data_IF_651037234116
#
_entry.id   IF_651037234116
#
_cell.length_a   1.000
_cell.length_b   1.000
_cell.length_c   1.000
_cell.angle_alpha   90.00
_cell.angle_beta   90.00
_cell.angle_gamma   90.00
#
_symmetry.space_group_name_H-M   'P 1'
#
loop_
_entity.id
_entity.type
_entity.pdbx_description
1 polymer ?
#
# COMPACT_ATOMS: atom_id res chain seq x y z
N UNK A 1 -0.60 -7.18 -10.28
CA UNK A 1 0.78 -7.65 -10.00
C UNK A 1 1.25 -8.31 -11.72
N UNK A 2 0.46 -9.37 -11.90
CA UNK A 2 0.76 -9.79 -13.36
C UNK A 2 0.93 -8.90 -14.73
N UNK A 3 0.39 -7.82 -15.00
CA UNK A 3 0.60 -6.42 -15.81
C UNK A 3 1.90 -6.02 -15.53
N UNK A 4 2.27 -5.36 -14.35
CA UNK A 4 3.08 -4.91 -13.85
C UNK A 4 4.56 -5.51 -14.15
N UNK A 5 4.23 -7.28 -13.58
CA UNK A 5 5.60 -7.93 -14.14
C UNK A 5 5.74 -7.99 -16.29
N UNK A 6 4.62 -8.25 -16.89
CA UNK A 6 4.39 -7.99 -17.89
C UNK A 6 5.28 -6.61 -18.81
N UNK A 7 4.76 -5.77 -18.38
CA UNK A 7 5.21 -4.07 -18.83
C UNK A 7 6.79 -4.41 -18.70
N UNK A 8 7.59 -4.85 -17.37
CA UNK A 8 8.67 -4.65 -17.03
C UNK A 8 9.69 -5.31 -17.52
N UNK A 9 9.10 -6.76 -17.85
CA UNK A 9 9.82 -7.54 -18.66
C UNK A 9 9.86 -6.88 -20.48
N UNK A 10 9.00 -6.05 -21.01
CA UNK A 10 8.77 -5.60 -21.82
C UNK A 10 9.44 -4.68 -22.21
N UNK A 11 9.45 -3.85 -21.06
CA UNK A 11 10.32 -2.61 -21.19
C UNK A 11 12.13 -2.51 -21.15
N UNK A 12 12.47 -3.84 -20.11
CA UNK A 12 13.93 -4.08 -19.88
C UNK A 12 14.23 -5.00 -21.46
N UNK A 13 13.71 -5.96 -21.81
CA UNK A 13 14.00 -6.24 -23.08
C UNK A 13 14.32 -5.06 -24.20
N UNK A 14 13.39 -4.12 -24.06
CA UNK A 14 13.66 -2.92 -25.30
C UNK A 14 14.52 -2.36 -24.97
N UNK A 15 14.76 -2.13 -24.07
CA UNK A 15 16.27 -1.14 -23.41
C UNK A 15 17.18 -1.30 -22.96
N UNK A 16 17.32 -3.05 -23.17
CA UNK A 16 18.69 -3.55 -22.67
C UNK A 16 19.30 -3.38 -21.11
N UNK A 17 18.51 -2.93 -20.31
CA UNK A 17 18.71 -2.29 -19.14
C UNK A 17 18.35 -3.61 -17.86
N UNK A 18 18.62 -3.54 -16.80
CA UNK A 18 18.29 -4.28 -15.53
C UNK A 18 17.84 -3.02 -14.37
N UNK A 19 16.83 -3.30 -13.78
CA UNK A 19 16.72 -2.20 -12.85
C UNK A 19 16.45 -3.22 -11.53
N UNK A 20 16.97 -2.05 -10.31
CA UNK A 20 17.18 -3.02 -8.90
C UNK A 20 15.76 -3.24 -8.52
N UNK A 21 15.18 -1.76 -8.79
CA UNK A 21 13.66 -2.16 -8.32
C UNK A 21 12.43 -1.73 -9.06
N UNK A 22 11.13 -2.27 -8.92
CA UNK A 22 10.16 -1.70 -9.71
C UNK A 22 9.17 -1.16 -8.79
N UNK A 23 8.72 -0.21 -9.16
CA UNK A 23 7.11 0.53 -8.44
C UNK A 23 5.85 0.24 -9.46
N UNK A 24 4.99 -0.15 -8.80
CA UNK A 24 3.42 -0.26 -9.16
C UNK A 24 3.05 1.06 -9.00
N UNK A 25 2.94 1.84 -9.12
CA UNK A 25 2.13 3.30 -9.39
C UNK A 25 0.44 2.41 -9.79
N UNK A 26 -0.68 2.95 -9.42
CA UNK A 26 -1.89 2.37 -9.66
C UNK A 26 -2.63 3.65 -10.45
N UNK A 27 -3.04 3.43 -11.00
CA UNK A 27 -3.83 4.06 -12.22
C UNK A 27 -5.33 5.40 -11.43
N UNK A 28 -5.63 5.09 -10.53
CA UNK A 28 -6.46 5.57 -9.67
C UNK A 28 -6.00 6.00 -8.67
N UNK A 29 -4.85 6.62 -8.37
CA UNK A 29 -3.98 7.43 -7.33
C UNK A 29 -3.70 8.77 -7.54
N UNK A 30 -4.27 9.48 -8.40
CA UNK A 30 -3.89 11.20 -8.86
C UNK A 30 -3.24 11.53 -7.70
N UNK A 31 -3.37 11.93 -6.83
CA UNK A 31 -3.07 12.49 -5.67
C UNK A 31 -2.00 12.64 -5.24
N UNK A 32 -0.87 11.17 -5.83
CA UNK A 32 0.31 10.59 -5.78
C UNK A 32 1.11 12.02 -5.36
N UNK A 33 2.09 11.86 -4.45
CA UNK A 33 3.16 13.01 -4.35
C UNK A 33 4.82 12.70 -4.62
N UNK A 34 5.52 13.38 -5.22
CA UNK A 34 6.93 12.34 -5.73
C UNK A 34 7.51 11.81 -4.46
N UNK A 35 7.04 12.96 -3.27
CA UNK A 35 8.06 12.09 -2.42
C UNK A 35 7.53 10.56 -1.85
N UNK A 36 6.48 10.09 -1.80
CA UNK A 36 6.62 8.99 -1.52
C UNK A 36 6.75 7.96 -2.33
N UNK A 37 7.10 8.39 -3.51
CA UNK A 37 7.87 7.65 -4.44
C UNK A 37 9.36 6.82 -3.28
N UNK A 38 9.86 7.66 -3.16
CA UNK A 38 11.03 8.18 -2.20
C UNK A 38 10.97 7.26 -1.11
N UNK A 39 9.91 7.58 -0.40
CA UNK A 39 9.49 6.69 1.05
C UNK A 39 9.53 5.16 0.78
N UNK A 40 8.90 4.91 -0.48
CA UNK A 40 8.36 3.53 -0.87
C UNK A 40 9.84 2.62 -1.31
N UNK A 41 10.26 3.39 -1.71
CA UNK A 41 12.03 2.02 -2.33
C UNK A 41 13.05 2.55 -1.19
N UNK A 42 12.93 3.73 -0.35
CA UNK A 42 13.89 3.53 1.05
C UNK A 42 14.22 1.80 1.48
N UNK A 43 13.51 1.44 1.95
CA UNK A 43 13.69 0.20 2.43
C UNK A 43 14.60 -0.69 1.52
N UNK A 44 14.51 -0.73 -0.18
CA UNK A 44 15.68 -1.32 -0.75
C UNK A 44 17.19 -1.01 -0.16
N UNK A 45 17.31 -0.09 0.46
CA UNK A 45 19.03 0.11 0.75
C UNK A 45 19.11 -0.38 1.77
N UNK A 46 18.54 -1.85 2.46
CA UNK A 46 18.88 -2.99 3.23
C UNK A 46 18.57 -4.08 1.51
N UNK A 47 19.53 -4.76 1.25
CA UNK A 47 19.33 -5.38 0.09
C UNK A 47 18.91 -7.01 0.48
N UNK A 48 18.54 -7.28 2.07
CA UNK A 48 17.29 -7.86 1.89
C UNK A 48 15.93 -8.09 1.74
N UNK A 49 15.45 -6.64 1.55
CA UNK A 49 13.90 -6.39 1.32
C UNK A 49 13.92 -6.79 -0.08
N UNK A 50 12.64 -7.03 -0.33
CA UNK A 50 12.37 -7.53 -1.23
C UNK A 50 11.17 -7.57 -2.24
N UNK A 51 9.91 -6.63 -1.60
CA UNK A 51 8.61 -6.10 -1.54
C UNK A 51 8.51 -5.13 -0.23
N UNK A 52 8.17 -3.77 -0.60
CA UNK A 52 7.68 -2.67 0.25
C UNK A 52 6.36 -1.98 -0.28
N UNK A 53 5.67 -1.14 0.83
CA UNK A 53 4.26 -0.59 0.41
C UNK A 53 4.77 0.71 1.65
N UNK A 54 3.51 1.66 1.22
CA UNK A 54 3.28 2.96 2.14
C UNK A 54 2.07 2.27 3.15
N UNK A 55 2.34 2.81 4.65
CA UNK A 55 1.06 3.32 5.68
C UNK A 55 0.95 4.59 5.79
N UNK A 56 0.21 5.20 6.15
CA UNK A 56 -0.14 6.27 6.67
C UNK A 56 -0.79 6.18 7.75
N UNK A 57 -0.55 7.15 9.22
CA UNK A 57 -1.10 6.99 10.42
C UNK A 57 -2.83 7.28 10.14
N UNK A 58 -3.68 7.20 10.68
CA UNK A 58 -5.27 7.80 10.43
C UNK A 58 -5.65 8.38 11.17
N UNK A 59 -5.93 9.52 10.68
CA UNK A 59 -6.46 11.11 11.56
C UNK A 59 -7.45 11.19 12.15
N UNK A 60 -8.40 10.72 11.63
CA UNK A 60 -9.52 10.48 12.10
C UNK A 60 -10.21 9.23 12.78
N UNK A 61 -11.16 9.64 13.86
CA UNK A 61 -12.07 8.67 13.61
C UNK A 61 -12.58 7.49 12.90
N UNK A 62 -13.48 8.43 12.34
CA UNK A 62 -14.56 8.75 11.27
C UNK A 62 -13.95 7.37 10.28
N UNK A 63 -12.73 7.30 10.04
CA UNK A 63 -11.40 6.22 8.76
C UNK A 63 -11.60 5.19 9.31
N UNK A 64 -11.77 4.76 10.87
CA UNK A 64 -11.67 3.51 11.61
C UNK A 64 -13.17 2.54 11.29
N UNK A 65 -13.93 3.56 10.70
CA UNK A 65 -15.45 3.30 10.23
C UNK A 65 -15.78 2.92 8.73
N UNK A 66 -14.94 3.06 8.09
CA UNK A 66 -14.85 3.24 6.48
C UNK A 66 -14.60 1.59 6.39
N UNK A 67 -15.34 0.70 5.62
CA UNK A 67 -15.13 0.04 5.04
C UNK A 67 -14.31 -0.44 3.90
N UNK A 68 -14.00 0.63 3.11
CA UNK A 68 -13.16 1.01 1.74
C UNK A 68 -11.98 1.10 2.51
N UNK A 69 -11.32 1.35 3.90
CA UNK A 69 -9.73 1.27 4.28
C UNK A 69 -9.25 0.01 4.42
N UNK A 70 -8.15 0.05 4.21
CA UNK A 70 -6.95 -1.20 4.15
C UNK A 70 -6.50 -0.67 5.61
N UNK A 71 -6.67 -1.81 6.70
CA UNK A 71 -5.78 -1.69 7.90
C UNK A 71 -4.76 -2.94 8.17
N UNK A 72 -3.16 -2.13 8.60
CA UNK A 72 -2.56 -3.00 8.80
C UNK A 72 -1.49 -3.20 10.22
N UNK A 73 -1.18 -4.57 10.54
CA UNK A 73 0.02 -4.12 11.63
C UNK A 73 0.99 -4.58 11.17
N UNK A 74 2.03 -3.96 12.02
CA UNK A 74 3.52 -4.44 11.32
C UNK A 74 4.31 -4.41 12.95
N UNK A 75 5.39 -4.96 12.62
CA UNK A 75 6.78 -5.53 13.44
C UNK A 75 7.31 -4.18 14.07
N UNK A 76 8.37 -4.29 14.55
CA UNK A 76 9.24 -3.46 15.46
C UNK A 76 10.71 -3.39 14.34
N UNK A 77 10.25 -3.98 12.90
CA UNK A 77 11.59 -4.10 11.58
C UNK A 77 10.79 -3.71 10.91
N UNK A 78 9.37 -3.05 10.77
CA UNK A 78 9.12 -2.63 9.57
C UNK A 78 8.04 -3.68 9.01
N UNK A 79 8.20 -4.80 9.35
CA UNK A 79 7.94 -5.96 8.50
C UNK A 79 6.15 -6.33 8.67
N UNK A 80 5.33 -5.93 7.22
CA UNK A 80 3.76 -6.54 7.72
C UNK A 80 3.75 -7.73 8.68
N UNK A 81 2.25 -7.52 8.99
CA UNK A 81 2.07 -9.25 9.99
C UNK A 81 0.44 -9.25 9.12
N UNK A 82 -0.02 -8.09 9.02
CA UNK A 82 -1.46 -8.27 8.12
C UNK A 82 -1.69 -7.36 7.87
N UNK A 83 -2.83 -7.53 6.83
CA UNK A 83 -3.56 -6.15 5.97
C UNK A 83 -5.14 -6.76 6.28
N UNK A 84 -6.42 -6.09 6.49
CA UNK A 84 -7.45 -6.06 7.02
C UNK A 84 -7.92 -5.01 6.83
N UNK A 85 -9.99 -5.57 6.19
CA UNK A 85 -10.62 -4.48 6.00
C UNK A 85 -11.38 -4.18 7.29
N UNK A 86 -10.32 -5.05 8.20
CA UNK A 86 -11.68 -4.68 9.62
C UNK A 86 -10.44 -3.98 10.60
N UNK A 87 -10.79 -3.08 10.79
CA UNK A 87 -9.81 -2.32 12.21
C UNK A 87 -9.36 -3.39 12.58
N UNK A 88 -7.83 -3.32 12.51
CA UNK A 88 -6.69 -4.04 13.60
C UNK A 88 -5.56 -2.80 14.05
N UNK A 89 -5.51 -3.23 15.02
CA UNK A 89 -5.87 -4.17 15.83
C UNK A 89 -7.18 -3.96 17.18
N UNK A 90 -7.97 -4.60 17.44
CA UNK A 90 -8.58 -4.69 18.52
C UNK A 90 -8.10 -3.98 19.83
N UNK A 91 -9.10 -2.54 20.35
CA UNK A 91 -8.68 -2.55 21.44
C UNK A 91 -10.00 -2.66 22.62
N UNK A 92 -9.77 -3.65 23.75
CA UNK A 92 -10.50 -4.37 24.53
C UNK A 92 -11.26 -3.22 25.67
N UNK A 93 -12.36 -3.39 25.55
CA UNK A 93 -12.81 -2.56 26.85
C UNK A 93 -13.04 -1.15 26.23
N UNK A 94 -12.73 -0.52 25.30
CA UNK A 94 -12.70 0.95 24.83
C UNK A 94 -13.39 0.89 23.61
N UNK A 95 -14.45 1.73 23.71
CA UNK A 95 -15.19 2.09 22.63
C UNK A 95 -14.23 2.56 21.71
N UNK A 96 -14.86 2.36 19.92
CA UNK A 96 -13.86 2.42 18.50
C UNK A 96 -13.80 3.89 18.42
N UNK A 97 -14.89 4.99 18.85
CA UNK A 97 -14.72 6.38 18.48
C UNK A 97 -13.30 7.06 19.36
N UNK A 98 -12.86 6.41 20.41
CA UNK A 98 -11.76 6.31 21.55
C UNK A 98 -10.24 5.80 21.27
N UNK A 99 -10.20 4.90 20.20
CA UNK A 99 -9.32 4.25 20.17
C UNK A 99 -8.42 4.96 19.58
N UNK A 100 -8.11 5.64 18.84
CA UNK A 100 -7.18 6.71 18.76
C UNK A 100 -6.39 7.67 19.57
N UNK A 101 -7.02 7.92 20.81
CA UNK A 101 -6.41 8.66 22.14
C UNK A 101 -5.46 7.15 22.57
N UNK A 102 -5.77 5.97 22.03
CA UNK A 102 -4.71 4.90 22.67
C UNK A 102 -3.97 4.45 22.00
N UNK A 103 -3.93 4.22 20.72
CA UNK A 103 -3.38 3.70 19.78
C UNK A 103 -3.10 4.22 18.67
N UNK A 104 -1.96 4.53 18.03
CA UNK A 104 -1.66 5.18 16.50
C UNK A 104 -2.22 3.84 15.14
N UNK A 105 -3.10 3.68 14.98
CA UNK A 105 -3.62 2.95 13.89
C UNK A 105 -3.02 3.24 12.29
N UNK A 106 -2.84 2.64 11.50
CA UNK A 106 -2.58 2.90 10.51
C UNK A 106 -3.09 2.13 8.54
N UNK A 107 -3.07 2.66 8.08
CA UNK A 107 -4.11 2.64 6.98
C UNK A 107 -2.90 2.50 5.94
N UNK A 108 -3.13 1.56 4.69
CA UNK A 108 -2.21 0.86 3.57
C UNK A 108 -2.79 1.91 2.79
N UNK A 109 -1.45 2.23 2.10
CA UNK A 109 -1.38 3.16 0.61
C UNK A 109 -1.18 2.30 -0.44
N UNK A 110 -2.26 2.34 -1.31
CA UNK A 110 -2.05 1.16 -2.45
C UNK A 110 -0.46 1.44 -3.43
N UNK A 111 0.54 1.67 -2.94
CA UNK A 111 1.80 2.04 -3.69
C UNK A 111 2.57 1.10 -3.42
N UNK A 112 3.22 0.11 -4.37
CA UNK A 112 4.07 -1.13 -4.06
C UNK A 112 5.31 -1.01 -4.79
N UNK A 113 6.46 -1.18 -3.76
CA UNK A 113 7.58 -1.99 -4.88
C UNK A 113 8.41 -3.36 -4.61
N UNK A 114 9.23 -3.35 -5.77
CA UNK A 114 9.32 -5.14 -5.88
C UNK A 114 10.68 -4.90 -6.33
N UNK A 115 11.77 -6.18 -5.91
CA UNK A 115 12.76 -6.43 -6.79
C UNK A 115 12.16 -7.22 -7.98
N UNK A 116 13.06 -7.46 -9.42
CA UNK A 116 12.24 -8.66 -10.16
C UNK A 116 11.95 -9.82 -9.45
N UNK A 117 12.58 -10.11 -9.09
CA UNK A 117 12.61 -11.87 -8.42
C UNK A 117 11.58 -12.21 -7.51
N UNK A 118 10.72 -10.87 -6.86
CA UNK A 118 9.67 -10.83 -6.16
C UNK A 118 8.45 -10.82 -6.96
N UNK A 119 8.55 -9.75 -7.36
CA UNK A 119 7.97 -9.76 -8.72
C UNK A 119 7.24 -10.77 -9.57
N UNK A 120 7.66 -11.51 -9.75
CA UNK A 120 8.05 -12.71 -10.44
C UNK A 120 7.30 -13.40 -9.82
N UNK A 121 8.27 -13.86 -8.19
CA UNK A 121 7.19 -14.60 -7.67
C UNK A 121 5.84 -14.30 -6.99
N UNK A 122 5.76 -13.21 -6.92
CA UNK A 122 4.48 -12.80 -6.53
C UNK A 122 3.82 -13.38 -7.45
N UNK A 123 3.31 -12.67 -9.20
CA UNK A 123 2.75 -12.99 -9.96
C UNK A 123 2.43 -14.87 -10.15
N UNK A 124 3.34 -14.84 -9.70
CA UNK A 124 2.96 -17.12 -10.11
C UNK A 124 2.72 -17.19 -8.31
N UNK A 125 2.35 -16.73 -7.61
CA UNK A 125 1.95 -17.74 -6.77
C UNK A 125 0.48 -17.55 -6.55
N UNK A 126 -0.88 -18.52 -6.66
CA UNK A 126 -1.53 -18.74 -6.34
C UNK A 126 -2.32 -18.13 -5.86
N UNK A 127 -3.85 -17.85 -6.04
CA UNK A 127 -4.64 -17.23 -4.98
C UNK A 127 -4.90 -17.53 -3.75
N UNK A 128 -4.66 -17.21 -2.50
CA UNK A 128 -4.54 -17.44 -1.43
C UNK A 128 -6.00 -17.41 -0.88
N UNK A 129 -6.13 -18.02 0.28
CA UNK A 129 -7.41 -17.80 1.08
C UNK A 129 -7.66 -16.47 1.98
N UNK A 130 -6.51 -15.76 2.17
CA UNK A 130 -6.93 -14.39 2.81
C UNK A 130 -7.10 -13.52 2.11
N UNK A 131 -6.49 -13.58 1.00
CA UNK A 131 -6.61 -12.83 -0.45
C UNK A 131 -7.68 -12.66 -0.81
N UNK A 132 -8.65 -13.84 -1.07
CA UNK A 132 -9.85 -14.12 -1.55
C UNK A 132 -11.02 -13.21 -0.77
N UNK A 133 -10.77 -13.49 0.65
CA UNK A 133 -11.54 -13.00 1.82
C UNK A 133 -11.52 -11.55 2.09
N UNK A 134 -10.77 -11.39 2.34
CA UNK A 134 -10.25 -9.52 1.80
C UNK A 134 -10.33 -9.08 0.81
N UNK A 135 -9.90 -9.85 -0.19
CA UNK A 135 -10.07 -8.97 -1.46
C UNK A 135 -8.58 -8.54 -1.32
N UNK A 136 -7.50 -8.47 -1.02
CA UNK A 136 -6.56 -8.11 -0.58
C UNK A 136 -4.93 -8.99 -1.21
N UNK A 137 -4.66 -8.72 -2.67
CA UNK A 137 -3.58 -9.34 -2.96
C UNK A 137 -2.44 -9.23 -2.29
N UNK A 138 -2.18 -8.34 -1.63
CA UNK A 138 -0.82 -8.50 -0.70
C UNK A 138 -0.72 -9.32 0.54
N UNK A 139 -1.85 -10.24 0.92
CA UNK A 139 -1.96 -11.00 1.69
C UNK A 139 -1.11 -12.29 1.49
N UNK A 140 -1.85 -12.51 -0.10
CA UNK A 140 -1.15 -14.06 -0.47
C UNK A 140 0.08 -14.11 -0.55
N UNK A 141 1.20 -12.73 -0.74
CA UNK A 141 2.82 -12.71 0.07
C UNK A 141 2.83 -12.94 1.06
N UNK A 142 2.14 -12.78 2.12
CA UNK A 142 2.23 -12.92 3.31
C UNK A 142 2.00 -14.53 3.74
N UNK A 143 0.70 -14.98 3.20
CA UNK A 143 0.03 -16.09 3.65
C UNK A 143 1.48 -17.46 3.17
N UNK A 144 2.27 -16.78 1.69
CA UNK A 144 3.30 -17.92 2.08
C UNK A 144 3.94 -17.72 2.29
N UNK A 145 4.67 -17.11 3.45
CA UNK A 145 5.41 -17.33 4.43
C UNK A 145 6.67 -15.83 4.01
N UNK A 146 6.51 -14.88 3.24
CA UNK A 146 7.04 -13.59 2.69
C UNK A 146 6.89 -12.85 3.48
N UNK A 147 7.94 -11.56 3.20
CA UNK A 147 7.92 -10.48 3.93
C UNK A 147 7.53 -8.91 3.18
N UNK A 148 6.53 -8.38 3.94
CA UNK A 148 6.41 -7.23 3.28
C UNK A 148 6.88 -6.26 3.98
N UNK A 149 7.82 -4.95 3.86
CA UNK A 149 8.11 -4.01 4.45
C UNK A 149 7.24 -2.82 4.49
N UNK A 150 7.19 -2.13 5.76
CA UNK A 150 6.57 -0.83 5.38
C UNK A 150 7.28 0.11 5.46
N UNK A 151 7.19 1.47 4.97
CA UNK A 151 7.06 2.62 5.52
C UNK A 151 6.39 3.52 5.73
N UNK A 152 6.50 4.44 6.31
CA UNK A 152 5.55 5.69 6.94
C UNK A 152 5.44 6.73 5.77
N UNK A 153 4.45 7.08 5.45
CA UNK A 153 4.32 8.38 4.58
C UNK A 153 3.11 9.37 5.48
N UNK A 154 3.11 10.26 5.57
CA UNK A 154 2.41 11.49 6.02
C UNK A 154 1.57 12.32 5.10
N UNK A 155 1.77 11.55 3.72
CA UNK A 155 1.06 12.14 2.28
C UNK A 155 -0.03 11.19 2.46
N UNK A 156 -1.22 11.77 2.54
CA UNK A 156 -2.78 11.46 1.99
C UNK A 156 -2.97 11.05 0.81
N UNK A 157 -3.14 9.83 0.14
CA UNK A 157 -3.75 9.57 -1.03
C UNK A 157 -5.40 9.55 -1.46
N UNK A 158 -5.57 10.06 -2.01
CA UNK A 158 -7.42 10.19 -2.13
C UNK A 158 -7.91 9.10 -3.80
N UNK A 159 -7.60 7.61 -3.39
CA UNK A 159 -7.84 6.53 -4.43
C UNK A 159 -9.30 6.70 -5.34
N UNK A 160 -9.19 6.90 -6.79
CA UNK A 160 -10.82 7.17 -7.37
C UNK A 160 -11.50 6.18 -7.58
N UNK A 161 -12.64 5.07 -6.92
CA UNK A 161 -13.32 4.34 -6.81
C UNK A 161 -14.59 4.70 -7.66
N UNK A 162 -14.79 5.93 -7.18
CA UNK A 162 -16.38 6.11 -7.51
C UNK A 162 -16.27 7.61 -8.36
N UNK A 163 -17.37 8.02 -8.85
CA UNK A 163 -17.63 9.19 -9.31
C UNK A 163 -17.66 10.28 -8.00
N UNK A 164 -18.04 10.34 -7.16
CA UNK A 164 -17.63 11.47 -6.42
C UNK A 164 -16.64 11.01 -5.72
N UNK A 165 -15.60 10.01 -5.53
CA UNK A 165 -14.36 10.27 -5.51
C UNK A 165 -13.30 11.15 -6.86
N UNK A 166 -13.83 11.14 -7.83
CA UNK A 166 -13.18 11.56 -8.98
C UNK A 166 -13.87 13.56 -9.28
N UNK A 167 -15.34 13.73 -8.31
CA UNK A 167 -15.27 15.18 -8.28
C UNK A 167 -14.50 15.61 -7.21
N UNK A 168 -14.28 14.89 -6.03
CA UNK A 168 -13.93 15.64 -4.70
C UNK A 168 -12.26 15.88 -5.22
N UNK A 169 -11.67 14.58 -6.47
CA UNK A 169 -9.66 15.14 -6.21
C UNK A 169 -9.96 16.09 -7.62
N UNK A 170 -10.64 16.38 -8.21
CA UNK A 170 -11.04 17.49 -9.66
C UNK A 170 -10.99 19.01 -8.44
N UNK A 171 -11.73 18.56 -7.68
CA UNK A 171 -11.64 20.10 -6.86
C UNK A 171 -10.80 20.16 -5.78
N UNK A 172 -10.10 19.28 -5.08
CA UNK A 172 -8.51 19.78 -4.63
C UNK A 172 -7.68 19.85 -5.73
N UNK A 173 -7.60 19.57 -6.83
CA UNK A 173 -6.43 19.96 -7.81
C UNK A 173 -6.63 21.27 -8.23
N UNK A 174 -8.15 21.88 -8.30
CA UNK A 174 -8.55 23.10 -8.93
C UNK A 174 -7.95 24.09 -7.48
N UNK A 175 -7.94 23.58 -6.50
CA UNK A 175 -7.85 24.49 -5.35
C UNK A 175 -6.33 24.59 -4.95
N UNK A 176 -5.60 23.85 -5.63
CA UNK A 176 -3.79 23.30 -5.83
C UNK A 176 -3.54 24.65 -6.54
N UNK A 177 -4.12 24.49 -7.67
CA UNK A 177 -3.69 25.62 -8.81
C UNK A 177 -3.85 26.77 -8.67
N UNK A 178 -4.26 27.27 -7.84
CA UNK A 178 -4.70 28.82 -6.98
C UNK A 178 -3.70 29.26 -6.62
N UNK A 179 -2.61 28.78 -6.04
CA UNK A 179 -1.57 29.28 -5.15
C UNK A 179 -0.25 29.29 -5.83
#
# INVERSE_FOLDING_TARGET
>A
TTRCLEAFERISAKLGKEFDVIVNVQGDEPMLEPIQLVELVRPFENKKVRFSTLVSPVQSAQDLFNESEVFTVFDKNKRALYFSRSVIPHIRGIHKTHWLEHHTFYKHVGLYAYTYDALKEFANLPSSKLERVESLEQNRWIENGNEIYVELTYHDTVPVDTIDDLKKVRQLLSDSNVQ
#
